data_IF_854942788349
#
_entry.id   IF_854942788349
#
_cell.length_a   1.000
_cell.length_b   1.000
_cell.length_c   1.000
_cell.angle_alpha   90.00
_cell.angle_beta   90.00
_cell.angle_gamma   90.00
#
_symmetry.space_group_name_H-M   'P 1'
#
loop_
_entity.id
_entity.type
_entity.pdbx_description
1 polymer ?
#
# COMPACT_ATOMS: atom_id res chain seq x y z
N UNK A 1 -17.26 28.49 10.89
CA UNK A 1 -17.75 27.27 11.27
C UNK A 1 -16.74 26.10 10.73
N UNK A 2 -15.95 25.17 11.04
CA UNK A 2 -14.88 24.42 10.08
C UNK A 2 -15.61 22.76 9.72
N UNK A 3 -16.26 22.43 8.74
CA UNK A 3 -16.71 20.98 8.24
C UNK A 3 -16.01 20.17 9.17
N UNK A 4 -16.56 19.00 9.83
CA UNK A 4 -16.04 17.99 10.60
C UNK A 4 -15.13 17.28 9.80
N UNK A 5 -13.79 16.42 10.46
CA UNK A 5 -13.23 16.36 9.73
C UNK A 5 -11.97 17.04 8.85
N UNK A 6 -12.12 18.55 9.28
CA UNK A 6 -11.47 19.13 8.68
C UNK A 6 -9.96 19.00 9.14
N UNK A 7 -8.78 19.60 9.21
CA UNK A 7 -7.56 19.75 9.57
C UNK A 7 -7.14 21.30 9.13
N UNK A 8 -6.62 22.34 9.82
CA UNK A 8 -6.44 23.24 9.16
C UNK A 8 -5.30 23.62 10.24
N UNK A 9 -3.44 24.16 9.52
CA UNK A 9 -2.48 24.13 9.96
C UNK A 9 -2.25 25.81 9.80
N UNK A 10 -2.26 26.44 10.87
CA UNK A 10 -1.83 27.77 10.89
C UNK A 10 -0.67 28.12 10.67
N UNK A 11 0.42 29.03 10.06
CA UNK A 11 1.43 29.44 10.18
C UNK A 11 1.41 30.77 10.30
N UNK A 12 1.81 31.44 11.80
CA UNK A 12 2.12 32.62 12.09
C UNK A 12 3.74 33.10 11.81
N UNK A 13 4.24 34.16 11.13
CA UNK A 13 5.34 34.90 11.58
C UNK A 13 5.22 36.47 11.34
N UNK A 14 6.22 37.24 11.96
CA UNK A 14 6.39 38.84 12.09
C UNK A 14 5.91 39.35 11.04
N UNK A 15 6.52 38.57 9.97
CA UNK A 15 6.44 39.27 8.30
C UNK A 15 6.07 38.22 6.92
N UNK A 16 5.69 38.57 6.04
CA UNK A 16 5.75 38.17 5.18
C UNK A 16 6.81 37.13 4.60
N UNK A 17 8.17 37.77 4.72
CA UNK A 17 9.75 37.31 4.18
C UNK A 17 9.39 36.02 4.84
N UNK A 18 9.43 36.00 6.19
CA UNK A 18 9.32 35.01 7.40
C UNK A 18 8.53 33.43 7.06
N UNK A 19 7.74 33.80 6.51
CA UNK A 19 6.25 32.71 6.02
C UNK A 19 6.95 32.20 5.11
N UNK A 20 7.41 32.44 3.72
CA UNK A 20 7.69 32.25 2.68
C UNK A 20 8.76 31.48 2.67
N UNK A 21 9.99 31.61 3.44
CA UNK A 21 10.81 31.19 4.02
C UNK A 21 10.84 29.93 4.74
N UNK A 22 10.16 30.17 5.79
CA UNK A 22 9.49 28.82 6.95
C UNK A 22 8.63 28.13 5.64
N UNK A 23 7.56 28.63 4.58
CA UNK A 23 7.28 27.14 4.10
C UNK A 23 8.22 26.35 3.18
N UNK A 24 9.24 26.98 2.39
CA UNK A 24 9.92 26.74 1.67
C UNK A 24 11.28 25.50 2.36
N UNK A 25 11.76 25.67 3.68
CA UNK A 25 12.36 25.34 4.36
C UNK A 25 11.56 24.10 4.96
N UNK A 26 9.97 24.24 4.85
CA UNK A 26 9.40 23.09 5.43
C UNK A 26 8.10 22.53 4.32
N UNK A 27 8.99 22.64 3.18
CA UNK A 27 7.41 21.74 2.57
C UNK A 27 7.67 20.27 2.48
N UNK A 28 8.20 19.78 2.21
CA UNK A 28 8.12 18.36 2.84
C UNK A 28 7.37 18.37 3.90
N UNK A 29 7.33 18.19 5.37
CA UNK A 29 7.13 18.55 6.40
C UNK A 29 5.56 18.85 6.28
N UNK A 30 5.14 20.01 5.93
CA UNK A 30 3.97 20.31 5.63
C UNK A 30 3.39 19.24 4.65
N UNK A 31 3.65 18.80 3.57
CA UNK A 31 3.23 17.99 2.63
C UNK A 31 2.88 16.85 3.26
N UNK A 32 3.78 16.04 4.02
CA UNK A 32 3.87 15.04 4.57
C UNK A 32 3.22 14.82 5.85
N UNK A 33 2.63 15.90 6.35
CA UNK A 33 1.55 15.92 7.09
C UNK A 33 0.45 16.16 7.08
N UNK A 34 -0.06 16.60 5.60
CA UNK A 34 -1.25 16.62 5.14
C UNK A 34 -1.24 15.01 4.08
N UNK A 35 -0.91 14.60 3.90
CA UNK A 35 -0.41 13.06 3.65
C UNK A 35 -0.81 11.96 4.66
N UNK A 36 -0.46 12.13 5.90
CA UNK A 36 -0.46 11.72 6.76
C UNK A 36 -2.36 11.69 7.31
N UNK A 37 -2.67 13.18 7.35
CA UNK A 37 -4.04 12.66 7.59
C UNK A 37 -5.18 12.67 6.62
N UNK A 38 -4.65 12.48 5.31
CA UNK A 38 -5.64 11.97 4.26
C UNK A 38 -5.27 10.41 3.95
N UNK A 39 -4.26 10.06 4.40
CA UNK A 39 -4.26 8.78 4.91
C UNK A 39 -5.06 7.52 6.01
N UNK A 40 -5.08 8.69 7.20
CA UNK A 40 -5.45 8.71 8.38
C UNK A 40 -6.82 8.44 8.50
N UNK A 41 -7.81 9.76 7.68
CA UNK A 41 -8.87 9.25 7.12
C UNK A 41 -9.51 8.27 6.24
N UNK A 42 -8.48 7.42 5.17
CA UNK A 42 -8.96 6.22 4.35
C UNK A 42 -8.83 5.22 4.86
N UNK A 43 -7.99 5.19 5.78
CA UNK A 43 -7.92 3.86 6.93
C UNK A 43 -9.37 4.12 7.81
N UNK A 44 -9.22 5.05 8.43
CA UNK A 44 -10.61 5.17 9.15
C UNK A 44 -12.44 4.94 8.55
N UNK A 45 -11.93 4.92 7.06
CA UNK A 45 -13.07 4.83 6.61
C UNK A 45 -12.96 2.96 6.15
N UNK A 46 -12.06 2.94 6.20
CA UNK A 46 -11.91 1.30 5.36
C UNK A 46 -11.84 0.89 6.53
N UNK A 47 -11.93 0.80 7.93
CA UNK A 47 -12.54 0.37 9.47
C UNK A 47 -13.91 -0.14 9.52
N UNK A 48 -14.40 1.45 8.45
CA UNK A 48 -16.28 0.86 8.69
C UNK A 48 -17.16 0.52 7.65
N UNK A 49 -16.26 0.89 6.19
CA UNK A 49 -16.66 -0.46 5.17
C UNK A 49 -15.58 -0.52 4.13
N UNK A 50 -15.64 -2.07 4.17
CA UNK A 50 -14.75 -2.92 3.67
C UNK A 50 -15.52 -3.80 2.82
N UNK A 51 -14.39 -4.50 1.56
CA UNK A 51 -15.21 -5.59 1.47
C UNK A 51 -14.78 -6.97 2.20
N UNK A 52 -16.25 -7.57 2.84
CA UNK A 52 -16.09 -8.79 3.01
C UNK A 52 -15.42 -10.18 2.21
N UNK A 53 -15.75 -10.20 1.00
CA UNK A 53 -15.43 -11.23 0.60
C UNK A 53 -13.89 -11.38 0.11
N UNK A 54 -13.50 -10.00 0.23
CA UNK A 54 -11.91 -9.86 0.30
C UNK A 54 -11.11 -10.48 1.45
N UNK A 55 -11.93 -9.86 2.96
CA UNK A 55 -11.45 -10.00 4.03
C UNK A 55 -11.45 -11.61 4.46
N UNK A 56 -12.45 -12.44 3.93
CA UNK A 56 -13.01 -13.78 4.06
C UNK A 56 -12.16 -14.80 3.62
N UNK A 57 -12.02 -14.42 2.30
CA UNK A 57 -10.90 -14.91 1.44
C UNK A 57 -9.41 -15.05 2.20
N UNK A 58 -9.11 -13.73 2.64
CA UNK A 58 -7.73 -13.94 2.89
C UNK A 58 -7.31 -13.71 4.57
N UNK A 59 -8.67 -14.41 4.90
CA UNK A 59 -8.34 -15.43 6.26
C UNK A 59 -8.61 -16.50 6.39
N UNK A 60 -9.46 -16.95 5.68
CA UNK A 60 -9.25 -18.43 4.99
C UNK A 60 -8.25 -19.48 4.35
N UNK A 61 -8.00 -18.64 3.77
CA UNK A 61 -6.56 -18.72 2.47
C UNK A 61 -5.40 -18.51 3.17
N UNK A 62 -4.62 -17.27 3.23
CA UNK A 62 -3.79 -16.74 3.93
C UNK A 62 -3.25 -16.48 5.49
N UNK A 63 -4.34 -16.90 5.98
CA UNK A 63 -4.69 -16.35 7.65
C UNK A 63 -3.80 -15.30 7.84
N UNK A 64 -4.24 -13.87 7.35
CA UNK A 64 -4.10 -12.35 7.31
C UNK A 64 -5.56 -12.09 7.21
N UNK A 65 -5.34 -10.91 8.14
CA UNK A 65 -6.90 -9.73 7.04
C UNK A 65 -6.56 -8.51 6.77
N UNK A 66 -7.02 -7.95 5.58
CA UNK A 66 -6.95 -6.92 5.08
C UNK A 66 -8.17 -6.29 4.63
N UNK A 67 -8.12 -4.86 5.41
CA UNK A 67 -9.94 -4.25 4.60
C UNK A 67 -9.67 -3.46 3.54
N UNK A 68 -9.98 -4.06 2.12
CA UNK A 68 -9.95 -3.88 0.92
C UNK A 68 -10.63 -2.73 1.11
N UNK A 69 -11.10 -1.87 -0.01
CA UNK A 69 -12.07 -0.95 -0.35
C UNK A 69 -13.79 -2.17 -0.90
N UNK A 70 -14.52 -1.36 -0.16
CA UNK A 70 -16.12 -2.01 -0.53
C UNK A 70 -16.28 -2.62 -2.16
N UNK A 71 -15.78 -1.76 -3.14
CA UNK A 71 -15.75 -2.08 -4.16
C UNK A 71 -14.83 -3.57 -4.61
N UNK A 72 -14.05 -3.87 -3.78
CA UNK A 72 -13.65 -5.17 -4.73
C UNK A 72 -14.27 -6.32 -4.14
N UNK A 73 -14.54 -6.99 -5.30
CA UNK A 73 -15.58 -8.21 -5.28
C UNK A 73 -15.35 -8.91 -6.13
N UNK A 74 -14.01 -9.27 -7.05
CA UNK A 74 -13.82 -10.18 -8.32
C UNK A 74 -12.26 -10.26 -7.44
N UNK A 75 -12.16 -11.97 -7.42
CA UNK A 75 -10.71 -12.14 -6.63
C UNK A 75 -10.73 -13.31 -7.78
N UNK A 76 -8.99 -13.61 -7.26
CA UNK A 76 -8.68 -15.00 -7.79
C UNK A 76 -7.93 -15.93 -6.52
N UNK A 77 -7.55 -16.66 -6.59
CA UNK A 77 -6.44 -17.55 -5.06
C UNK A 77 -5.81 -18.42 -5.89
N UNK A 78 -4.77 -18.95 -5.41
CA UNK A 78 -4.49 -20.18 -5.35
C UNK A 78 -2.92 -20.46 -4.13
N UNK A 79 -2.29 -21.36 -4.58
CA UNK A 79 -1.98 -21.63 -3.07
C UNK A 79 -0.48 -20.79 -2.38
N UNK A 80 -0.65 -20.02 -1.66
CA UNK A 80 0.38 -19.10 -1.26
C UNK A 80 -0.24 -17.56 -1.89
N UNK A 81 -1.31 -17.39 -2.94
CA UNK A 81 -1.47 -16.25 -3.34
C UNK A 81 -2.79 -15.40 -3.34
N UNK A 82 -3.48 -14.49 -3.48
CA UNK A 82 -4.22 -14.05 -3.50
C UNK A 82 -4.21 -12.79 -4.24
N UNK A 83 -5.63 -12.69 -5.10
CA UNK A 83 -6.07 -11.49 -6.20
C UNK A 83 -7.06 -10.56 -6.11
N UNK A 84 -7.26 -9.70 -6.07
CA UNK A 84 -8.51 -9.61 -5.51
C UNK A 84 -8.69 -7.80 -6.85
N UNK A 85 -9.64 -7.41 -7.17
CA UNK A 85 -9.68 -5.84 -8.27
C UNK A 85 -11.11 -5.55 -8.14
N UNK A 86 -11.11 -3.83 -8.04
CA UNK A 86 -12.60 -3.08 -8.07
C UNK A 86 -12.99 -3.51 -9.76
N UNK A 87 -11.95 -4.37 -10.43
CA UNK A 87 -12.47 -4.53 -11.79
C UNK A 87 -13.14 -3.37 -12.63
N UNK A 88 -12.74 -2.37 -12.92
CA UNK A 88 -13.40 -1.06 -13.22
C UNK A 88 -12.68 -0.74 -14.71
N UNK A 89 -13.56 -0.12 -15.31
CA UNK A 89 -12.68 -0.10 -16.85
C UNK A 89 -12.09 1.10 -17.39
N UNK A 90 -12.03 2.17 -15.71
CA UNK A 90 -11.09 3.37 -15.60
C UNK A 90 -10.80 3.23 -14.46
N UNK A 91 -9.42 3.67 -14.42
CA UNK A 91 -8.95 3.62 -12.68
C UNK A 91 -8.99 2.14 -12.23
N UNK A 92 -8.88 1.40 -12.68
CA UNK A 92 -8.44 0.28 -12.51
C UNK A 92 -7.69 -0.11 -11.00
N UNK A 93 -7.80 -0.28 -9.96
CA UNK A 93 -7.49 -0.76 -8.67
C UNK A 93 -7.09 -2.41 -8.42
N UNK A 94 -6.30 -3.37 -8.05
CA UNK A 94 -5.50 -4.18 -7.71
C UNK A 94 -4.67 -4.66 -6.47
N UNK A 95 -5.56 -6.03 -5.78
CA UNK A 95 -4.81 -6.03 -4.74
C UNK A 95 -4.56 -7.82 -4.61
N UNK A 96 -2.67 -7.67 -4.32
CA UNK A 96 -2.18 -9.30 -4.20
C UNK A 96 -1.90 -9.01 -2.72
N UNK A 97 -2.10 -10.46 -2.10
CA UNK A 97 -1.24 -10.68 -1.41
C UNK A 97 -0.74 -12.17 -1.30
N UNK A 98 0.70 -12.07 -1.14
CA UNK A 98 1.30 -13.43 -0.86
C UNK A 98 2.21 -13.96 0.03
N UNK A 99 2.04 -15.30 0.01
CA UNK A 99 3.44 -15.31 1.36
C UNK A 99 4.62 -16.24 0.54
N UNK A 100 5.42 -16.66 1.10
CA UNK A 100 6.51 -17.37 0.70
C UNK A 100 7.60 -17.91 2.08
N UNK A 101 7.74 -18.76 2.48
CA UNK A 101 8.70 -19.20 3.83
C UNK A 101 10.29 -17.70 3.67
N UNK A 102 10.39 -17.50 5.56
CA UNK A 102 11.15 -17.02 5.68
C UNK A 102 12.63 -17.71 6.16
N UNK A 103 13.76 -17.64 5.68
CA UNK A 103 14.86 -18.77 5.36
C UNK A 103 15.96 -17.74 5.31
N UNK A 104 16.30 -16.65 4.99
CA UNK A 104 17.53 -15.88 4.95
C UNK A 104 17.00 -13.91 5.58
N UNK A 105 17.55 -13.57 6.70
CA UNK A 105 17.81 -12.31 7.38
C UNK A 105 18.24 -11.53 5.97
N UNK A 106 18.85 -11.58 4.92
CA UNK A 106 18.57 -10.97 3.77
C UNK A 106 17.47 -10.39 2.67
N UNK A 107 16.53 -11.27 3.04
CA UNK A 107 15.24 -11.26 2.57
C UNK A 107 14.49 -9.79 2.24
N UNK A 108 14.84 -8.78 3.34
CA UNK A 108 14.45 -7.86 3.83
C UNK A 108 15.13 -6.60 2.86
N UNK A 109 15.86 -6.87 1.83
CA UNK A 109 16.35 -5.99 1.12
C UNK A 109 15.81 -5.97 -0.41
N UNK A 110 15.94 -4.53 -0.95
CA UNK A 110 15.08 -4.15 -2.48
C UNK A 110 15.57 -5.33 -3.34
N UNK A 111 16.70 -5.90 -3.35
CA UNK A 111 17.38 -6.74 -4.73
C UNK A 111 16.21 -8.19 -4.42
N UNK A 112 16.56 -8.57 -3.23
CA UNK A 112 15.41 -9.24 -2.89
C UNK A 112 13.98 -9.61 -3.07
N UNK A 113 13.75 -8.76 -2.95
CA UNK A 113 11.98 -8.26 -2.73
C UNK A 113 11.87 -8.41 -4.34
N UNK A 114 12.40 -7.75 -4.85
CA UNK A 114 12.18 -7.34 -6.45
C UNK A 114 12.41 -8.89 -7.05
N UNK A 115 13.19 -9.19 -7.16
CA UNK A 115 13.73 -10.45 -7.66
C UNK A 115 12.06 -11.40 -7.15
N UNK A 116 12.16 -11.36 -6.18
CA UNK A 116 10.41 -12.53 -5.09
C UNK A 116 9.44 -11.59 -6.18
N UNK A 117 9.20 -11.09 -6.48
CA UNK A 117 7.48 -9.83 -6.93
C UNK A 117 7.72 -10.38 -7.71
N UNK A 118 8.59 -10.45 -8.72
CA UNK A 118 8.75 -10.90 -10.43
C UNK A 118 8.49 -11.89 -10.61
N UNK A 119 9.18 -13.00 -9.65
CA UNK A 119 9.10 -14.24 -9.97
C UNK A 119 7.48 -14.73 -9.47
N UNK A 120 6.73 -14.28 -8.41
CA UNK A 120 5.48 -14.51 -8.15
C UNK A 120 4.40 -13.83 -9.05
N UNK A 121 5.06 -12.59 -9.73
CA UNK A 121 3.84 -12.05 -10.27
C UNK A 121 4.11 -12.42 -11.99
N UNK A 122 5.24 -13.41 -12.71
CA UNK A 122 4.99 -13.77 -14.05
C UNK A 122 4.48 -15.22 -13.44
N UNK A 123 4.71 -15.64 -12.63
CA UNK A 123 3.50 -16.96 -12.47
C UNK A 123 2.11 -16.90 -12.12
N UNK A 124 1.45 -15.55 -11.70
CA UNK A 124 0.21 -15.63 -11.51
C UNK A 124 -0.53 -14.62 -11.94
N UNK A 125 0.23 -13.47 -12.33
CA UNK A 125 -0.58 -12.17 -13.33
C UNK A 125 0.02 -12.50 -14.26
N UNK A 126 -0.83 -13.23 -15.56
CA UNK A 126 -0.74 -13.36 -16.81
C UNK A 126 -0.88 -11.63 -17.57
N UNK A 127 -0.61 -11.59 -18.81
CA UNK A 127 -1.02 -10.44 -19.82
C UNK A 127 -2.49 -10.88 -20.72
N UNK A 128 -2.80 -9.66 -21.35
CA UNK A 128 -3.22 -10.53 -22.24
C UNK A 128 -3.17 -11.28 -23.52
N UNK A 129 -1.96 -11.20 -23.88
CA UNK A 129 -0.98 -12.23 -24.99
C UNK A 129 -0.49 -13.54 -24.14
N UNK A 130 -0.85 -14.60 -25.00
CA UNK A 130 0.57 -15.47 -24.70
C UNK A 130 1.99 -15.29 -24.41
N UNK A 131 2.30 -15.76 -23.45
CA UNK A 131 3.61 -15.67 -22.80
C UNK A 131 3.93 -14.32 -21.77
N UNK A 132 2.65 -13.16 -21.89
CA UNK A 132 2.98 -11.66 -21.26
C UNK A 132 2.36 -12.46 -19.85
N UNK A 133 3.53 -11.18 -19.15
CA UNK A 133 3.38 -11.57 -17.59
C UNK A 133 3.63 -9.90 -16.95
N UNK A 134 3.47 -9.76 -15.97
CA UNK A 134 3.46 -8.69 -15.13
C UNK A 134 5.12 -8.55 -14.40
N UNK A 135 5.71 -7.59 -14.45
CA UNK A 135 7.19 -7.34 -13.38
C UNK A 135 7.50 -6.23 -13.38
N UNK A 136 8.22 -5.81 -12.52
CA UNK A 136 8.93 -4.42 -12.23
C UNK A 136 9.37 -3.87 -13.14
N UNK A 137 9.19 -2.64 -13.65
CA UNK A 137 9.86 -1.83 -14.53
C UNK A 137 11.27 -1.25 -13.51
N UNK A 138 12.01 -1.75 -13.44
CA UNK A 138 13.23 -1.26 -12.77
C UNK A 138 14.13 -0.38 -13.41
N UNK A 139 14.13 0.39 -14.80
CA UNK A 139 14.64 1.16 -15.40
C UNK A 139 13.96 2.67 -14.85
N UNK A 140 12.91 2.55 -14.41
CA UNK A 140 12.22 4.00 -13.26
C UNK A 140 12.46 3.97 -12.06
N UNK A 141 13.90 2.79 -11.45
CA UNK A 141 13.95 3.04 -10.01
C UNK A 141 12.61 2.37 -9.01
N UNK A 142 13.47 1.71 -8.08
CA UNK A 142 12.10 1.28 -7.02
C UNK A 142 13.00 2.14 -5.86
N UNK A 143 11.94 2.63 -5.16
CA UNK A 143 12.41 3.02 -3.72
C UNK A 143 11.74 2.01 -2.72
N UNK A 144 13.12 1.39 -1.65
CA UNK A 144 12.71 1.07 -0.53
C UNK A 144 12.88 1.71 0.80
N UNK A 145 11.70 1.49 1.76
CA UNK A 145 11.58 2.30 2.59
C UNK A 145 11.48 1.78 3.89
N UNK A 146 12.29 1.09 4.89
CA UNK A 146 11.63 0.96 5.90
C UNK A 146 10.97 1.57 6.84
N UNK A 147 9.77 1.14 8.12
CA UNK A 147 8.85 1.80 8.59
C UNK A 147 8.54 0.80 9.66
N UNK A 148 8.28 1.60 11.09
CA UNK A 148 7.85 0.30 11.60
C UNK A 148 5.83 1.06 12.07
N UNK A 149 5.69 -0.33 11.39
CA UNK A 149 3.72 -0.02 12.30
C UNK A 149 3.19 -0.83 13.32
N UNK A 150 3.18 -0.39 14.68
CA UNK A 150 2.82 -0.78 15.78
C UNK A 150 4.18 -1.30 16.13
N UNK A 151 4.93 -0.77 16.24
CA UNK A 151 6.29 -1.50 16.64
C UNK A 151 6.72 -2.44 15.80
N UNK A 152 6.55 -2.57 14.65
CA UNK A 152 6.86 -3.62 14.25
C UNK A 152 7.31 -3.22 13.02
N UNK A 153 8.21 -4.36 12.23
CA UNK A 153 8.96 -3.99 10.86
C UNK A 153 8.36 -4.31 9.31
N UNK A 154 8.17 -3.34 9.07
CA UNK A 154 7.60 -3.16 7.78
C UNK A 154 8.19 -2.47 6.94
N UNK A 155 8.57 -3.42 5.53
CA UNK A 155 9.18 -3.27 4.63
C UNK A 155 8.97 -2.08 3.04
N UNK A 156 7.91 -1.15 2.89
CA UNK A 156 7.88 -0.72 2.18
C UNK A 156 8.36 -0.62 0.10
N UNK A 157 7.93 -0.80 -0.35
CA UNK A 157 8.58 -0.55 -1.85
C UNK A 157 7.46 -0.29 -2.35
N UNK A 158 8.27 1.20 -3.46
CA UNK A 158 7.27 2.15 -4.73
C UNK A 158 7.50 1.89 -5.97
N UNK A 159 7.07 1.57 -6.73
CA UNK A 159 7.64 1.55 -8.31
C UNK A 159 6.51 1.41 -9.21
N UNK A 160 6.93 1.54 -10.58
CA UNK A 160 6.63 1.00 -11.54
C UNK A 160 6.27 -0.37 -11.94
N UNK A 161 5.35 -0.96 -12.16
CA UNK A 161 4.99 -2.22 -12.91
C UNK A 161 4.80 -2.02 -13.90
N UNK A 162 5.53 -3.11 -15.21
CA UNK A 162 4.79 -3.32 -16.65
C UNK A 162 4.65 -4.66 -16.90
N UNK A 163 3.89 -5.07 -17.83
CA UNK A 163 3.97 -5.96 -18.68
C UNK A 163 4.77 -6.24 -19.60
N UNK A 164 5.84 -7.47 -19.61
CA UNK A 164 6.07 -8.19 -20.53
C UNK A 164 5.44 -8.84 -21.57
N UNK A 165 5.95 -8.15 -23.29
CA UNK A 165 5.25 -8.50 -24.06
C UNK A 165 3.51 -7.97 -24.21
N UNK A 166 3.20 -7.07 -23.59
CA UNK A 166 2.13 -6.00 -23.13
C UNK A 166 2.42 -4.57 -23.17
N UNK A 167 1.62 -3.86 -23.49
CA UNK A 167 1.77 -2.28 -23.30
C UNK A 167 1.19 -1.97 -21.73
N UNK A 168 0.72 -2.55 -21.37
CA UNK A 168 0.53 -1.89 -19.95
C UNK A 168 1.55 -1.79 -18.70
N UNK A 169 1.05 -0.84 -17.73
CA UNK A 169 1.85 -0.52 -16.89
C UNK A 169 0.98 0.67 -15.75
N UNK A 170 1.97 0.96 -15.10
CA UNK A 170 1.97 1.68 -13.81
C UNK A 170 2.66 1.64 -12.53
N UNK A 171 1.88 2.32 -11.09
CA UNK A 171 2.09 2.47 -10.34
C UNK A 171 1.53 1.54 -9.55
N UNK A 172 3.01 0.69 -8.45
CA UNK A 172 2.09 0.07 -7.57
C UNK A 172 3.24 0.34 -5.85
N UNK A 173 2.60 -0.26 -4.63
CA UNK A 173 3.56 0.14 -3.21
C UNK A 173 3.10 -1.27 -2.79
N UNK A 174 4.01 -1.83 -2.05
CA UNK A 174 3.64 -3.01 -1.43
C UNK A 174 4.58 -2.55 0.16
N UNK A 175 3.94 -3.73 0.77
CA UNK A 175 4.05 -3.79 2.23
C UNK A 175 4.79 -5.07 2.62
N UNK A 176 6.02 -4.94 2.80
CA UNK A 176 6.57 -6.40 3.15
C UNK A 176 6.40 -6.49 4.97
N UNK A 177 6.01 -7.81 5.54
CA UNK A 177 5.83 -7.81 7.20
C UNK A 177 6.24 -9.44 7.21
N UNK A 178 7.52 -9.72 8.05
CA UNK A 178 7.75 -11.27 8.93
C UNK A 178 6.11 -11.54 9.96
N UNK A 179 5.73 -12.59 9.46
CA UNK A 179 4.46 -13.44 10.41
C UNK A 179 5.73 -14.42 10.86
N UNK A 180 6.40 -13.97 12.38
CA UNK A 180 6.88 -14.89 13.07
C UNK A 180 6.40 -15.85 13.53
N UNK A 181 5.42 -16.33 13.37
CA UNK A 181 4.57 -17.33 14.35
C UNK A 181 3.98 -18.39 13.45
N UNK A 182 4.48 -17.98 11.40
CA UNK A 182 4.37 -18.93 10.82
C UNK A 182 5.51 -18.86 10.13
N UNK A 183 6.46 -18.69 10.74
CA UNK A 183 8.52 -18.21 9.91
C UNK A 183 7.85 -17.94 8.61
N UNK A 184 7.30 -17.28 7.97
CA UNK A 184 7.11 -16.58 6.81
C UNK A 184 6.57 -15.21 6.66
N UNK A 185 6.85 -14.60 4.99
CA UNK A 185 7.36 -13.32 4.67
C UNK A 185 6.01 -13.01 4.09
N UNK A 186 5.22 -12.55 4.19
CA UNK A 186 3.93 -11.49 3.81
C UNK A 186 3.59 -10.52 3.04
N UNK A 187 3.65 -10.36 1.92
CA UNK A 187 3.07 -8.88 0.99
C UNK A 187 2.18 -9.26 0.67
N UNK A 188 1.68 -7.56 0.77
CA UNK A 188 0.25 -7.08 0.47
C UNK A 188 0.57 -5.72 -0.38
N UNK A 189 0.47 -6.16 -1.33
CA UNK A 189 0.39 -4.75 -2.74
C UNK A 189 -0.47 -4.75 -3.69
N UNK A 190 -0.92 -3.14 -3.60
CA UNK A 190 -1.72 -2.37 -4.43
C UNK A 190 -1.21 -1.83 -6.10
N UNK A 191 -1.61 -1.93 -6.66
CA UNK A 191 -0.78 -1.46 -7.80
C UNK A 191 -2.45 -0.93 -8.99
N UNK A 192 -2.26 -0.01 -9.70
CA UNK A 192 -2.98 0.75 -10.48
C UNK A 192 -3.11 0.89 -11.76
N UNK A 193 -4.31 0.59 -12.45
CA UNK A 193 -4.33 0.59 -14.01
C UNK A 193 -5.18 1.73 -14.76
N UNK A 194 -4.53 3.24 -14.80
CA UNK A 194 -5.63 4.41 -15.03
C UNK A 194 -5.01 4.98 -16.24
N UNK A 195 -4.57 3.99 -17.56
CA UNK A 195 -3.57 4.83 -18.46
C UNK A 195 -3.97 6.56 -18.80
N UNK A 196 -5.55 6.84 -18.58
CA UNK A 196 -5.89 7.90 -19.18
C UNK A 196 -6.57 9.29 -18.02
N UNK A 197 -5.71 8.63 -16.73
CA UNK A 197 -5.97 9.68 -15.49
C UNK A 197 -5.11 9.35 -14.50
N UNK A 198 -5.42 10.52 -13.61
CA UNK A 198 -4.40 10.74 -12.68
C UNK A 198 -4.17 9.76 -11.38
N UNK A 199 -3.28 9.35 -11.13
CA UNK A 199 -3.23 8.21 -10.75
C UNK A 199 -2.82 7.96 -9.10
N UNK A 200 -2.92 9.02 -8.45
CA UNK A 200 -2.86 9.46 -7.05
C UNK A 200 -3.87 9.24 -6.43
N UNK A 201 -4.64 9.52 -6.57
CA UNK A 201 -5.93 9.11 -5.40
C UNK A 201 -5.92 7.34 -5.34
N UNK A 202 -6.01 7.06 -6.38
CA UNK A 202 -6.44 5.42 -6.66
C UNK A 202 -5.18 4.84 -5.64
N UNK A 203 -3.81 5.16 -5.82
CA UNK A 203 -2.71 4.85 -4.84
C UNK A 203 -3.20 4.66 -3.54
N UNK A 204 -3.15 6.01 -3.10
CA UNK A 204 -3.28 6.46 -1.79
C UNK A 204 -4.43 5.42 -1.04
N UNK A 205 -5.93 5.77 -1.85
CA UNK A 205 -6.79 4.58 -1.41
C UNK A 205 -6.57 3.31 -1.68
N UNK A 206 -5.54 2.70 -2.42
CA UNK A 206 -4.92 1.18 -2.11
C UNK A 206 -3.94 0.95 -0.90
N UNK A 207 -3.10 1.91 -0.80
CA UNK A 207 -2.15 1.85 -0.10
C UNK A 207 -2.68 2.09 1.70
N UNK A 208 -3.86 2.68 1.59
CA UNK A 208 -4.40 2.91 3.06
C UNK A 208 -5.18 1.47 3.22
N UNK A 209 -5.52 0.79 2.29
CA UNK A 209 -6.31 -0.45 2.73
C UNK A 209 -4.44 -1.58 3.13
N UNK A 210 -3.19 -1.50 2.81
CA UNK A 210 -2.18 -2.01 2.96
C UNK A 210 -1.70 -1.60 4.45
N UNK A 211 -1.94 -0.28 4.92
CA UNK A 211 -2.03 -0.17 6.48
C UNK A 211 -2.86 -1.38 6.98
N UNK A 212 -4.14 -1.16 7.34
CA UNK A 212 -4.75 -2.55 7.31
C UNK A 212 -4.75 -3.87 8.02
N UNK A 213 -3.58 -4.38 6.88
CA UNK A 213 -3.16 -5.76 7.09
C UNK A 213 -2.60 -5.98 8.48
N UNK A 214 -3.16 -7.05 9.10
CA UNK A 214 -2.85 -7.54 9.94
C UNK A 214 -2.63 -9.24 9.77
N UNK A 215 -1.49 -9.46 10.81
CA UNK A 215 -0.82 -10.95 10.65
C UNK A 215 -1.59 -11.83 11.92
N UNK A 216 -1.16 -13.16 11.77
CA UNK A 216 -1.75 -13.62 12.92
C UNK A 216 -1.16 -13.23 14.04
N UNK A 217 -2.21 -13.48 15.02
CA UNK A 217 -1.62 -13.25 16.63
C UNK A 217 -1.61 -11.30 16.68
N UNK A 218 -1.87 -10.67 15.70
CA UNK A 218 -2.92 -9.23 15.64
C UNK A 218 -3.93 -8.86 15.20
N UNK A 219 -5.09 -9.95 15.36
CA UNK A 219 -6.55 -9.92 14.82
C UNK A 219 -7.50 -8.94 15.67
N UNK A 220 -6.47 -9.00 17.14
CA UNK A 220 -7.82 -8.48 18.30
C UNK A 220 -6.91 -6.84 18.14
N UNK A 221 -5.79 -6.59 17.50
CA UNK A 221 -5.50 -5.34 17.80
C UNK A 221 -5.72 -4.16 16.88
N UNK A 222 -5.87 -3.04 17.52
CA UNK A 222 -6.76 -2.08 16.30
C UNK A 222 -5.94 -1.93 14.96
N UNK A 223 -6.48 -1.76 14.22
CA UNK A 223 -5.55 -1.54 12.97
C UNK A 223 -5.01 -0.24 12.95
N UNK A 224 -3.96 -0.25 12.59
CA UNK A 224 -2.96 1.27 12.81
C UNK A 224 -3.60 2.29 13.09
N UNK A 225 -3.24 2.88 13.94
CA UNK A 225 -4.40 4.15 14.84
C UNK A 225 -3.58 4.99 14.02
N UNK A 226 -3.28 5.57 13.16
CA UNK A 226 -2.66 7.02 12.86
C UNK A 226 -1.30 6.78 12.44
N UNK A 227 -0.99 7.16 11.38
CA UNK A 227 0.73 7.50 11.18
C UNK A 227 0.58 8.48 12.07
N UNK A 228 1.82 8.85 12.83
CA UNK A 228 1.94 9.51 14.03
C UNK A 228 2.04 10.72 13.53
N UNK A 229 1.05 11.97 13.49
CA UNK A 229 0.83 13.62 13.06
C UNK A 229 1.40 13.81 14.73
N UNK A 230 2.39 14.89 14.10
CA UNK A 230 2.68 15.08 15.35
C UNK A 230 1.93 16.21 16.08
N UNK A 231 1.95 15.90 17.49
CA UNK A 231 0.53 16.51 18.16
C UNK A 231 1.23 18.22 18.67
N UNK A 232 0.57 19.35 18.36
CA UNK A 232 0.92 20.58 18.76
C UNK A 232 1.68 20.30 19.93
N UNK A 233 2.76 21.11 20.78
CA UNK A 233 3.36 21.60 22.07
C UNK A 233 2.33 22.64 21.95
N UNK A 234 1.46 22.68 23.02
CA UNK A 234 0.64 23.40 23.68
C UNK A 234 1.49 24.93 23.82
#
# INVERSE_FOLDING_TARGET
VWARGQVVVSLKAPNTESIVEYSKTHEKALVDFFVKVEMNRAIEQLQKEYSMVVMDNLKSDLNVMLNAPANFTYYKDTTDFFWSSNNANTGRMDLIVYTFPYTDPNTFTEEYLVAKRDSVLKANLPGSFPGSYMQTETRAGVEYTPITLNGKYCGVMRGLWRMQGDMMGGPFVSHTRLDEKNHRVVVAEGFVYAPETDKRNFMRRIEAALFTLRLPGEFEEPVTETLDIPKEKK
#
